data_IF_108375237581
#
_entry.id   IF_108375237581
#
_cell.length_a   1.000
_cell.length_b   1.000
_cell.length_c   1.000
_cell.angle_alpha   90.00
_cell.angle_beta   90.00
_cell.angle_gamma   90.00
#
_symmetry.space_group_name_H-M   'P 1'
#
loop_
_entity.id
_entity.type
_entity.pdbx_description
1 polymer ?
#
# COMPACT_ATOMS: atom_id res chain seq x y z
N UNK A 1 -39.95 43.53 1.09
CA UNK A 1 -39.82 42.05 1.65
C UNK A 1 -38.95 42.03 -0.10
N UNK A 2 -37.89 42.80 0.13
CA UNK A 2 -36.34 41.90 0.21
C UNK A 2 -35.95 40.88 -1.37
N UNK A 3 -34.91 41.87 -2.13
CA UNK A 3 -34.09 41.55 -2.44
C UNK A 3 -33.79 40.29 -3.26
N UNK A 4 -33.22 40.95 -4.90
CA UNK A 4 -32.69 41.66 -5.41
C UNK A 4 -31.18 40.85 -5.44
N UNK A 5 -31.57 40.38 -7.15
CA UNK A 5 -29.85 40.26 -7.54
C UNK A 5 -28.70 39.70 -7.05
N UNK A 6 -28.17 38.84 -6.22
CA UNK A 6 -26.86 37.99 -6.28
C UNK A 6 -26.96 36.31 -6.50
N UNK A 7 -26.20 37.15 -7.89
CA UNK A 7 -25.12 36.27 -8.50
C UNK A 7 -23.92 36.35 -7.41
N UNK A 8 -24.80 34.93 -6.61
CA UNK A 8 -23.47 34.59 -5.33
C UNK A 8 -22.78 34.26 -6.04
N UNK A 9 -21.39 34.28 -6.27
CA UNK A 9 -20.04 34.67 -6.22
C UNK A 9 -20.08 33.06 -5.53
N UNK A 10 -20.25 32.21 -6.15
CA UNK A 10 -19.43 30.76 -5.68
C UNK A 10 -17.87 31.39 -5.46
N UNK A 11 -17.10 32.33 -4.85
CA UNK A 11 -15.80 33.00 -4.64
C UNK A 11 -15.20 31.14 -4.69
N UNK A 12 -15.07 30.83 -5.76
CA UNK A 12 -13.67 29.87 -6.00
C UNK A 12 -12.74 30.58 -5.20
N UNK A 13 -12.72 30.50 -4.01
CA UNK A 13 -11.79 30.64 -3.47
C UNK A 13 -10.66 29.30 -3.57
N UNK A 14 -9.84 29.39 -4.77
CA UNK A 14 -8.49 29.21 -5.02
C UNK A 14 -7.79 29.03 -3.57
N UNK A 15 -8.19 28.40 -2.72
CA UNK A 15 -6.98 27.68 -1.60
C UNK A 15 -6.20 26.76 -2.50
N UNK A 16 -5.31 27.58 -3.01
CA UNK A 16 -3.92 27.05 -3.33
C UNK A 16 -3.22 26.54 -1.73
N UNK A 17 -3.89 25.21 -1.26
CA UNK A 17 -3.40 24.07 -0.25
C UNK A 17 -1.88 23.52 -0.67
N UNK A 18 -1.24 24.31 -0.60
CA UNK A 18 0.81 23.60 -0.05
C UNK A 18 0.35 22.06 0.62
N UNK A 19 0.23 21.03 -0.24
CA UNK A 19 -0.22 19.77 0.35
C UNK A 19 0.59 20.05 1.42
N UNK A 20 0.71 19.77 2.77
CA UNK A 20 1.01 19.17 4.13
C UNK A 20 0.23 18.66 4.66
N UNK A 21 0.09 17.12 5.22
CA UNK A 21 -0.53 16.21 5.82
C UNK A 21 -1.51 15.07 5.23
N UNK A 22 -0.44 13.78 5.31
CA UNK A 22 -1.23 12.77 5.50
C UNK A 22 -2.18 12.37 6.52
N UNK A 23 -3.49 12.65 6.25
CA UNK A 23 -4.37 12.18 7.58
C UNK A 23 -5.95 13.11 7.00
N UNK A 24 -6.68 12.13 7.35
CA UNK A 24 -8.19 13.19 7.35
C UNK A 24 -8.61 14.59 8.04
N UNK A 25 -7.65 15.29 7.33
CA UNK A 25 -7.94 16.59 7.28
C UNK A 25 -9.70 17.34 7.53
N UNK A 26 -10.14 17.36 9.05
CA UNK A 26 -11.26 17.86 9.25
C UNK A 26 -11.23 18.99 9.37
N UNK A 27 -11.42 20.02 7.92
CA UNK A 27 -11.40 21.14 8.40
C UNK A 27 -13.33 21.59 8.66
N UNK A 28 -13.11 22.42 10.18
CA UNK A 28 -14.18 22.99 10.67
C UNK A 28 -14.23 24.22 9.98
N UNK A 29 -15.15 24.47 8.84
CA UNK A 29 -15.42 25.56 8.80
C UNK A 29 -16.93 25.96 9.10
N UNK A 30 -16.52 27.24 9.95
CA UNK A 30 -17.45 28.10 10.68
C UNK A 30 -17.39 28.83 10.15
N UNK A 31 -19.24 28.69 9.71
CA UNK A 31 -20.29 29.42 8.98
C UNK A 31 -21.53 29.91 9.25
N UNK A 32 -21.61 31.04 10.17
CA UNK A 32 -23.10 31.47 10.90
C UNK A 32 -24.82 30.82 10.52
N UNK A 33 -25.00 30.39 11.32
CA UNK A 33 -25.66 29.70 11.79
C UNK A 33 -26.36 28.38 12.14
N UNK A 34 -27.33 27.53 12.77
CA UNK A 34 -27.32 26.33 13.83
C UNK A 34 -27.59 25.22 12.63
N UNK A 35 -27.09 24.66 11.66
CA UNK A 35 -27.27 23.79 10.97
C UNK A 35 -25.99 22.58 10.45
N UNK A 36 -25.47 22.00 11.71
CA UNK A 36 -24.28 20.95 11.14
C UNK A 36 -24.39 19.91 10.10
N UNK A 37 -24.45 20.61 8.36
CA UNK A 37 -24.43 19.34 7.42
C UNK A 37 -23.47 18.71 7.31
N UNK A 38 -23.22 17.65 7.68
CA UNK A 38 -22.12 16.56 7.49
C UNK A 38 -21.90 16.72 5.88
N UNK A 39 -21.08 17.38 5.06
CA UNK A 39 -20.46 17.05 3.97
C UNK A 39 -19.44 16.26 4.31
N UNK A 40 -19.32 14.79 3.87
CA UNK A 40 -18.48 14.00 3.57
C UNK A 40 -17.81 14.01 2.02
N UNK A 41 -16.56 14.47 2.05
CA UNK A 41 -16.07 14.85 1.01
C UNK A 41 -14.53 13.74 1.34
N UNK A 42 -15.02 12.36 0.58
CA UNK A 42 -13.79 11.34 0.25
C UNK A 42 -12.91 12.12 -0.24
N UNK A 43 -11.88 12.03 0.04
CA UNK A 43 -10.54 12.61 -0.39
C UNK A 43 -9.86 11.58 -0.92
N UNK A 44 -10.26 10.73 -2.35
CA UNK A 44 -9.97 9.93 -3.18
C UNK A 44 -8.18 10.48 -3.55
N UNK A 45 -7.58 9.31 -2.87
CA UNK A 45 -5.94 9.63 -3.30
C UNK A 45 -6.04 10.32 -4.84
N UNK A 46 -5.33 11.33 -4.95
CA UNK A 46 -5.23 11.57 -6.59
C UNK A 46 -4.15 11.21 -7.46
N UNK A 47 -3.51 10.11 -6.53
CA UNK A 47 -1.87 9.95 -6.83
C UNK A 47 -1.76 8.51 -7.52
N UNK A 48 -0.63 8.48 -7.02
CA UNK A 48 -0.15 6.58 -6.93
C UNK A 48 -0.32 6.57 -5.76
N UNK A 49 -0.94 4.83 -5.31
CA UNK A 49 -1.13 4.32 -3.98
C UNK A 49 -0.73 3.06 -4.10
N UNK A 50 -0.01 2.49 -3.24
CA UNK A 50 0.59 1.23 -3.11
C UNK A 50 0.22 0.18 -2.16
N UNK A 51 -0.32 -0.89 -1.84
CA UNK A 51 -0.16 -1.08 -0.63
C UNK A 51 -0.16 -3.39 -1.01
N UNK A 52 0.69 -3.52 0.20
CA UNK A 52 1.31 -4.83 -0.34
C UNK A 52 0.04 -5.63 0.73
N UNK A 53 -0.07 -7.24 0.22
CA UNK A 53 -0.67 -7.80 1.08
C UNK A 53 -0.32 -9.31 0.88
N UNK A 54 -0.12 -10.11 2.13
CA UNK A 54 -0.19 -9.81 3.38
C UNK A 54 1.63 -8.99 3.81
N UNK A 55 1.51 -8.18 4.65
CA UNK A 55 2.94 -7.50 5.29
C UNK A 55 3.82 -8.50 5.99
N UNK A 56 3.41 -9.57 6.00
CA UNK A 56 4.08 -10.42 6.32
C UNK A 56 4.57 -11.80 5.87
N UNK A 57 5.32 -11.98 5.28
CA UNK A 57 5.39 -13.57 5.02
C UNK A 57 6.65 -14.67 5.86
N UNK A 58 6.05 -15.56 6.51
CA UNK A 58 6.42 -16.82 7.29
C UNK A 58 6.32 -17.85 6.01
N UNK A 59 7.52 -18.64 6.13
CA UNK A 59 8.65 -19.95 5.83
C UNK A 59 8.63 -20.76 6.74
N UNK A 60 8.84 -21.68 6.77
CA UNK A 60 9.02 -22.73 7.69
C UNK A 60 9.15 -24.18 7.19
N UNK A 61 10.21 -24.95 8.20
CA UNK A 61 10.45 -26.24 7.67
C UNK A 61 9.89 -26.79 8.56
N UNK A 62 9.38 -27.65 9.50
CA UNK A 62 8.36 -28.44 10.05
C UNK A 62 8.60 -30.01 10.22
N UNK A 63 8.42 -30.57 11.33
CA UNK A 63 8.67 -32.35 11.03
C UNK A 63 7.11 -32.57 11.33
N UNK A 64 6.29 -33.51 10.31
CA UNK A 64 5.41 -34.01 10.73
C UNK A 64 5.70 -35.36 10.90
N UNK A 65 4.73 -36.01 11.86
CA UNK A 65 4.33 -37.45 11.92
C UNK A 65 4.27 -38.26 11.00
N UNK A 66 5.16 -39.63 10.41
CA UNK A 66 4.78 -40.22 9.50
C UNK A 66 4.72 -39.16 8.20
N UNK A 67 5.49 -38.45 8.07
CA UNK A 67 5.61 -37.86 6.87
C UNK A 67 7.01 -37.05 6.64
N UNK A 68 7.84 -36.97 7.32
CA UNK A 68 9.40 -36.44 7.62
C UNK A 68 9.34 -34.98 7.84
N UNK A 69 10.19 -34.28 7.20
CA UNK A 69 10.27 -32.98 6.93
C UNK A 69 9.69 -32.06 5.79
N UNK A 70 8.54 -31.20 6.16
CA UNK A 70 7.63 -30.64 5.25
C UNK A 70 8.20 -28.98 5.35
N UNK A 71 8.30 -28.43 4.41
CA UNK A 71 8.77 -26.86 3.79
C UNK A 71 7.78 -26.56 3.40
N UNK A 72 7.46 -25.01 3.62
CA UNK A 72 6.50 -24.14 2.88
C UNK A 72 7.85 -23.16 2.58
N UNK A 73 8.60 -23.03 1.55
CA UNK A 73 9.77 -22.50 0.96
C UNK A 73 9.43 -21.19 0.25
N UNK A 74 8.03 -21.56 -0.30
CA UNK A 74 7.51 -20.37 -1.38
C UNK A 74 6.47 -19.17 -1.09
N UNK A 75 5.91 -18.31 -1.10
CA UNK A 75 5.17 -17.57 -0.30
C UNK A 75 4.70 -16.39 -1.85
N UNK A 76 3.56 -15.68 -1.78
CA UNK A 76 3.29 -14.28 -2.70
C UNK A 76 2.73 -13.50 -1.32
N UNK A 77 2.87 -12.26 -1.98
CA UNK A 77 2.54 -10.78 -1.69
C UNK A 77 2.03 -10.72 -3.04
N UNK A 78 0.74 -9.66 -3.11
CA UNK A 78 -0.02 -8.60 -3.68
C UNK A 78 0.55 -7.21 -4.00
N UNK A 79 0.66 -6.80 -4.53
CA UNK A 79 0.92 -5.47 -4.56
C UNK A 79 -0.13 -5.02 -5.60
N UNK A 80 -1.03 -3.99 -5.03
CA UNK A 80 -2.12 -3.31 -5.34
C UNK A 80 -2.13 -1.99 -5.58
N UNK A 81 -2.42 -1.22 -6.41
CA UNK A 81 -2.61 0.55 -6.75
C UNK A 81 -4.16 0.91 -6.77
N UNK A 82 -4.41 1.15 -5.83
CA UNK A 82 -6.16 1.83 -5.57
C UNK A 82 -6.08 3.15 -5.42
N UNK A 83 -4.96 3.85 -5.87
CA UNK A 83 -5.06 5.30 -6.50
C UNK A 83 -5.51 5.73 -7.35
N UNK A 84 -5.65 6.60 -8.03
CA UNK A 84 -6.02 7.72 -8.73
C UNK A 84 -5.00 7.44 -10.31
N UNK A 85 -4.18 7.85 -10.46
CA UNK A 85 -2.46 7.56 -10.95
C UNK A 85 -1.67 6.53 -10.94
N UNK A 86 -0.94 6.22 -12.30
CA UNK A 86 0.07 4.96 -12.45
C UNK A 86 1.00 4.87 -11.23
N UNK A 87 1.16 3.58 -10.76
CA UNK A 87 2.07 3.10 -9.67
C UNK A 87 3.43 2.87 -10.28
N UNK A 88 4.35 3.57 -10.27
CA UNK A 88 5.32 3.53 -10.70
C UNK A 88 6.87 2.42 -10.23
N UNK A 89 7.43 1.63 -10.51
CA UNK A 89 7.82 0.51 -9.92
C UNK A 89 9.35 0.76 -10.43
N UNK A 90 10.34 1.24 -9.63
CA UNK A 90 11.48 1.29 -9.67
C UNK A 90 12.17 0.05 -9.43
N UNK A 91 12.08 -0.80 -8.74
CA UNK A 91 12.68 -1.37 -8.28
C UNK A 91 11.67 -2.77 -6.94
N UNK A 92 12.23 -4.04 -7.44
CA UNK A 92 11.77 -5.28 -6.92
C UNK A 92 12.63 -6.10 -5.95
N UNK A 93 13.18 -5.66 -4.42
CA UNK A 93 14.11 -6.46 -4.13
C UNK A 93 13.71 -7.30 -2.24
N UNK A 94 14.81 -7.99 -2.16
CA UNK A 94 14.40 -8.72 -1.12
C UNK A 94 15.94 -8.80 -0.41
N UNK A 95 16.15 -9.37 0.82
CA UNK A 95 17.10 -8.98 1.74
C UNK A 95 17.18 -10.57 2.80
N UNK A 96 18.69 -11.06 2.92
CA UNK A 96 18.59 -12.29 3.94
C UNK A 96 18.43 -13.61 2.74
N UNK A 97 18.01 -14.44 2.89
CA UNK A 97 18.00 -15.90 2.52
C UNK A 97 16.77 -15.92 1.26
N UNK A 98 16.36 -15.28 0.76
CA UNK A 98 15.07 -14.76 0.07
C UNK A 98 15.43 -14.62 -1.68
N UNK A 99 15.13 -14.36 -2.25
CA UNK A 99 14.86 -14.21 -3.62
C UNK A 99 13.33 -14.41 -4.03
N UNK A 100 12.86 -13.31 -5.18
CA UNK A 100 11.90 -12.67 -5.65
C UNK A 100 11.57 -12.55 -7.10
N UNK A 101 10.37 -12.95 -7.26
CA UNK A 101 9.97 -13.20 -9.17
C UNK A 101 9.01 -12.13 -9.44
N UNK A 102 8.55 -11.58 -9.65
CA UNK A 102 7.16 -10.50 -10.13
C UNK A 102 6.37 -10.88 -11.57
N UNK A 103 5.69 -10.47 -11.63
CA UNK A 103 5.19 -10.08 -12.72
C UNK A 103 4.47 -8.76 -12.90
N UNK A 104 5.02 -8.06 -12.11
CA UNK A 104 4.82 -6.06 -11.97
C UNK A 104 5.40 -5.78 -12.78
N UNK A 105 4.41 -5.15 -14.17
CA UNK A 105 5.57 -4.06 -15.03
C UNK A 105 6.20 -3.46 -14.43
N UNK A 106 7.21 -2.73 -14.97
CA UNK A 106 7.72 -1.32 -14.62
C UNK A 106 6.54 0.08 -14.14
N UNK A 107 5.61 -0.06 -14.49
CA UNK A 107 4.33 0.77 -13.94
C UNK A 107 3.25 -0.02 -13.48
N UNK A 108 2.32 0.09 -13.06
CA UNK A 108 1.13 -0.65 -12.64
C UNK A 108 0.07 0.23 -12.22
N UNK A 109 -1.14 0.52 -13.62
CA UNK A 109 -2.33 1.05 -13.94
C UNK A 109 -3.50 1.12 -12.48
N UNK A 110 -3.64 2.40 -12.20
CA UNK A 110 -4.94 2.64 -11.20
C UNK A 110 -6.21 1.15 -11.18
N UNK A 111 -6.42 1.10 -9.83
CA UNK A 111 -7.34 -0.40 -9.46
C UNK A 111 -7.02 -1.79 -10.11
N UNK A 112 -5.52 -1.64 -10.46
CA UNK A 112 -4.64 -3.12 -11.11
C UNK A 112 -4.24 -3.22 -9.87
N UNK A 113 -3.22 -4.56 -9.70
CA UNK A 113 -2.61 -5.75 -9.02
C UNK A 113 -1.86 -6.81 -9.47
N UNK A 114 -0.47 -6.79 -8.98
CA UNK A 114 0.42 -7.91 -9.36
C UNK A 114 0.79 -8.46 -8.48
N UNK A 115 1.48 -10.18 -8.90
CA UNK A 115 2.18 -10.62 -7.74
C UNK A 115 3.63 -11.01 -7.80
N UNK A 116 3.73 -10.72 -6.33
CA UNK A 116 5.16 -10.63 -6.18
C UNK A 116 5.42 -12.23 -5.40
N UNK A 117 6.44 -13.21 -6.29
CA UNK A 117 6.69 -14.60 -5.50
C UNK A 117 7.51 -14.30 -5.05
N UNK A 118 7.96 -15.01 -3.45
CA UNK A 118 8.90 -15.05 -2.74
C UNK A 118 9.12 -16.59 -2.38
N UNK A 119 10.94 -16.86 -2.65
CA UNK A 119 11.13 -18.25 -2.59
C UNK A 119 12.57 -17.74 -0.94
N UNK A 120 12.59 -18.64 0.18
CA UNK A 120 12.90 -18.99 0.60
C UNK A 120 13.96 -19.99 0.52
N UNK A 121 15.27 -20.01 0.56
CA UNK A 121 16.43 -20.82 0.62
C UNK A 121 16.81 -22.06 1.50
N UNK A 122 15.84 -22.15 2.52
CA UNK A 122 16.21 -23.01 3.67
C UNK A 122 17.22 -22.79 4.22
N UNK A 123 17.50 -21.42 4.55
CA UNK A 123 18.56 -20.80 5.68
C UNK A 123 17.98 -20.14 6.86
N UNK A 124 17.75 -20.14 7.89
CA UNK A 124 17.24 -19.32 9.18
C UNK A 124 18.02 -18.32 9.01
N UNK A 125 16.90 -17.03 8.35
CA UNK A 125 16.72 -15.46 8.05
C UNK A 125 15.32 -14.98 8.43
N UNK A 126 16.03 -13.64 8.83
CA UNK A 126 15.06 -12.31 8.55
C UNK A 126 15.07 -11.73 7.47
N UNK A 127 14.55 -10.71 7.23
CA UNK A 127 14.60 -9.99 5.59
C UNK A 127 13.13 -9.52 5.92
N UNK A 128 13.40 -8.76 4.62
CA UNK A 128 12.50 -7.75 3.71
C UNK A 128 12.45 -8.50 2.58
N UNK A 129 11.08 -7.74 1.34
CA UNK A 129 10.79 -7.41 0.49
C UNK A 129 10.36 -6.22 0.50
N UNK A 130 10.93 -5.31 -0.47
CA UNK A 130 11.01 -3.81 -0.24
C UNK A 130 10.63 -3.68 -2.16
N UNK A 131 9.95 -3.04 -2.18
CA UNK A 131 9.19 -2.19 -3.44
C UNK A 131 9.27 -0.97 -3.78
N UNK A 132 10.17 -0.29 -4.59
CA UNK A 132 10.45 0.85 -4.69
C UNK A 132 9.67 1.56 -5.75
N UNK A 133 8.72 2.40 -5.20
CA UNK A 133 7.77 3.09 -6.55
C UNK A 133 7.99 4.57 -6.08
N UNK A 134 6.84 5.16 -6.98
CA UNK A 134 6.78 6.55 -6.43
C UNK A 134 5.37 6.99 -5.83
N UNK A 135 4.51 6.35 -4.83
CA UNK A 135 3.93 6.34 -4.12
C UNK A 135 4.61 7.00 -2.69
N UNK A 136 3.86 7.48 -1.66
CA UNK A 136 3.52 7.73 -0.88
C UNK A 136 4.18 6.90 0.36
N UNK A 137 5.03 6.58 1.09
CA UNK A 137 5.43 5.69 2.20
C UNK A 137 6.63 4.69 1.27
N UNK A 138 7.11 5.21 0.41
CA UNK A 138 8.16 4.35 -0.21
C UNK A 138 9.44 3.99 0.32
N UNK A 139 9.68 3.39 0.06
CA UNK A 139 9.78 2.08 -0.48
C UNK A 139 8.84 1.16 0.50
N UNK A 140 7.58 0.31 -0.02
CA UNK A 140 7.01 0.06 0.85
C UNK A 140 7.41 -1.83 1.04
N UNK A 141 7.15 -2.25 2.00
CA UNK A 141 7.63 -3.11 2.78
C UNK A 141 7.15 -4.02 3.55
N UNK A 142 7.66 -5.75 2.93
CA UNK A 142 7.01 -6.70 3.71
C UNK A 142 7.88 -7.52 4.34
N UNK A 143 7.44 -7.87 6.06
CA UNK A 143 8.46 -8.96 6.69
C UNK A 143 8.82 -10.27 6.12
N UNK A 144 9.86 -10.41 6.39
CA UNK A 144 9.93 -11.96 5.36
C UNK A 144 11.01 -12.67 6.91
N UNK A 145 10.28 -13.97 7.02
CA UNK A 145 10.58 -14.56 8.09
C UNK A 145 10.81 -16.16 7.72
N UNK A 146 11.80 -17.11 7.80
CA UNK A 146 11.90 -18.12 7.07
C UNK A 146 12.40 -18.59 9.16
N UNK A 147 11.98 -19.90 9.23
CA UNK A 147 12.47 -21.07 10.77
C UNK A 147 13.03 -22.63 9.56
N UNK A 148 13.88 -22.88 10.22
CA UNK A 148 14.50 -24.23 9.73
C UNK A 148 14.25 -25.32 10.86
N UNK A 149 13.25 -25.87 11.24
CA UNK A 149 13.22 -26.87 12.15
C UNK A 149 13.78 -28.09 11.88
N UNK A 150 13.97 -28.36 10.61
CA UNK A 150 14.05 -29.49 9.78
C UNK A 150 14.56 -29.39 9.03
N UNK A 151 15.78 -30.51 8.57
CA UNK A 151 16.17 -30.73 6.90
C UNK A 151 15.53 -31.54 6.24
N UNK A 152 14.84 -30.86 4.75
CA UNK A 152 14.28 -32.18 4.13
C UNK A 152 15.20 -33.82 3.12
#
# INVERSE_FOLDING_TARGET
MKSGKLLCFIAVLVFTALAIHAGPAVLVAATQGDELHSYSWSSGSSGASATLSPTRLLFRCRNVPNAGCQCINTRTATLSNPGKAPLDIKGISTTGAFTQASNCGPSLAAGKSCAITVRWSLADSAGTLDVSDNASGSPQKVSLNGVKECTP
#
